data_IF_758009210118
#
_entry.id   IF_758009210118
#
_cell.length_a   1.000
_cell.length_b   1.000
_cell.length_c   1.000
_cell.angle_alpha   90.00
_cell.angle_beta   90.00
_cell.angle_gamma   90.00
#
_symmetry.space_group_name_H-M   'P 1'
#
loop_
_entity.id
_entity.type
_entity.pdbx_description
1 polymer ?
#
# COMPACT_ATOMS: atom_id res chain seq x y z
N UNK A 1 -22.03 24.60 6.49
CA UNK A 1 -22.65 23.81 7.17
C UNK A 1 -22.74 22.37 6.36
N UNK A 2 -22.27 21.47 7.25
CA UNK A 2 -22.32 20.20 6.86
C UNK A 2 -21.62 19.16 5.89
N UNK A 3 -20.00 19.53 6.32
CA UNK A 3 -19.59 18.24 6.30
C UNK A 3 -19.27 16.76 7.43
N UNK A 4 -20.57 16.83 7.90
CA UNK A 4 -20.91 15.47 8.84
C UNK A 4 -22.38 14.45 8.21
N UNK A 5 -21.36 13.81 7.40
CA UNK A 5 -21.99 11.97 7.94
C UNK A 5 -21.72 11.41 6.21
N UNK A 6 -20.61 11.26 6.41
CA UNK A 6 -19.95 9.77 5.36
C UNK A 6 -20.88 8.71 5.79
N UNK A 7 -21.90 8.16 4.90
CA UNK A 7 -22.49 6.68 5.32
C UNK A 7 -21.66 5.69 5.85
N UNK A 8 -21.68 4.56 6.81
CA UNK A 8 -21.07 3.93 7.15
C UNK A 8 -20.49 2.66 6.78
N UNK A 9 -20.61 2.57 5.15
CA UNK A 9 -19.90 1.72 4.16
C UNK A 9 -17.99 2.37 4.49
N UNK A 10 -18.09 3.70 4.79
CA UNK A 10 -16.67 4.09 4.21
C UNK A 10 -15.92 3.75 5.60
N UNK A 11 -16.61 3.24 6.61
CA UNK A 11 -15.58 3.02 7.52
C UNK A 11 -15.42 1.66 8.08
N UNK A 12 -15.05 0.45 6.48
CA UNK A 12 -14.52 -0.79 6.49
C UNK A 12 -12.95 -0.86 6.42
N UNK A 13 -12.48 0.29 5.86
CA UNK A 13 -10.73 0.26 5.66
C UNK A 13 -10.35 1.59 5.85
N UNK A 14 -10.27 1.60 7.10
CA UNK A 14 -9.52 2.69 7.94
C UNK A 14 -7.86 3.10 6.77
N UNK A 15 -7.48 2.41 6.33
CA UNK A 15 -6.70 2.58 5.27
C UNK A 15 -6.47 4.21 4.17
N UNK A 16 -7.95 4.60 4.20
CA UNK A 16 -8.05 5.81 2.91
C UNK A 16 -7.97 7.44 4.04
N UNK A 17 -7.66 7.16 5.92
CA UNK A 17 -8.25 8.32 6.22
C UNK A 17 -6.96 8.87 6.78
N UNK A 18 -6.70 10.09 6.98
CA UNK A 18 -5.69 10.88 7.74
C UNK A 18 -4.84 10.05 8.94
N UNK A 19 -3.63 10.32 8.73
CA UNK A 19 -3.13 9.28 10.05
C UNK A 19 -3.52 10.22 11.26
N UNK A 20 -3.78 9.48 12.45
CA UNK A 20 -3.72 9.82 13.67
C UNK A 20 -2.45 9.93 14.41
N UNK A 21 -2.60 10.90 15.24
CA UNK A 21 -0.75 10.90 16.33
C UNK A 21 -0.73 9.99 16.37
N UNK A 22 -0.97 9.10 17.49
CA UNK A 22 -0.82 8.08 18.27
C UNK A 22 -0.66 6.99 16.91
N UNK A 23 -0.74 6.77 15.81
CA UNK A 23 -0.36 5.75 14.70
C UNK A 23 1.42 6.59 13.62
N UNK A 24 1.87 7.45 14.43
CA UNK A 24 2.83 8.31 13.80
C UNK A 24 3.86 7.97 15.04
N UNK A 25 3.21 8.23 16.28
CA UNK A 25 4.22 7.76 17.49
C UNK A 25 4.20 6.49 17.92
N UNK A 26 3.47 5.72 17.38
CA UNK A 26 3.71 4.20 17.66
C UNK A 26 4.41 3.25 16.47
N UNK A 27 4.36 3.96 14.74
CA UNK A 27 4.52 3.48 14.12
C UNK A 27 3.89 2.38 13.60
N UNK A 28 2.38 1.90 13.90
CA UNK A 28 1.72 1.13 14.10
C UNK A 28 0.37 1.48 13.60
N UNK A 29 -0.26 1.03 12.21
CA UNK A 29 -1.84 0.75 11.90
C UNK A 29 -2.62 0.08 12.02
N UNK A 30 -3.68 0.19 12.18
CA UNK A 30 -5.08 -0.73 12.13
C UNK A 30 -4.39 -2.33 11.53
N UNK A 31 -5.05 -3.39 12.30
CA UNK A 31 -4.48 -4.76 11.77
C UNK A 31 -5.36 -4.73 10.93
N UNK A 32 -4.71 -5.47 9.69
CA UNK A 32 -5.85 -6.06 8.81
C UNK A 32 -5.01 -7.63 8.61
N UNK A 33 -6.32 -8.50 8.74
CA UNK A 33 -6.38 -9.55 8.28
C UNK A 33 -6.14 -9.70 6.59
N UNK A 34 -5.21 -10.74 6.61
CA UNK A 34 -5.62 -11.68 5.74
C UNK A 34 -4.62 -13.20 5.67
N UNK A 35 -4.75 -13.67 4.40
CA UNK A 35 -4.46 -15.27 4.23
C UNK A 35 -3.76 -14.98 3.02
N UNK A 36 -2.71 -15.86 2.63
CA UNK A 36 -1.91 -16.24 1.66
C UNK A 36 -1.62 -18.33 1.44
N UNK A 37 -1.91 -18.28 0.58
CA UNK A 37 -2.15 -19.41 0.70
C UNK A 37 -0.87 -20.14 -0.38
N UNK A 38 -0.39 -21.48 -0.08
CA UNK A 38 0.81 -22.42 -0.67
C UNK A 38 0.91 -22.02 -2.13
N UNK A 39 -0.24 -22.01 -2.68
CA UNK A 39 -0.04 -21.50 -4.24
C UNK A 39 0.91 -20.18 -4.71
N UNK A 40 0.66 -19.32 -4.03
CA UNK A 40 0.72 -17.97 -3.71
C UNK A 40 2.50 -17.78 -3.28
N UNK A 41 2.96 -18.61 -2.58
CA UNK A 41 3.95 -18.87 -1.84
C UNK A 41 5.16 -18.72 -2.64
N UNK A 42 4.53 -20.69 -3.63
CA UNK A 42 5.54 -21.34 -4.50
C UNK A 42 5.38 -20.12 -5.69
N UNK A 43 5.16 -19.66 -6.34
CA UNK A 43 4.67 -18.68 -7.52
C UNK A 43 5.56 -17.13 -6.61
N UNK A 44 5.61 -17.29 -5.34
CA UNK A 44 6.61 -15.63 -5.27
C UNK A 44 8.16 -16.27 -5.11
N UNK A 45 8.43 -17.57 -4.67
CA UNK A 45 9.70 -18.33 -4.21
C UNK A 45 10.59 -18.18 -5.80
N UNK A 46 9.59 -18.64 -7.30
CA UNK A 46 9.73 -19.02 -8.44
C UNK A 46 10.09 -17.51 -8.95
N UNK A 47 9.92 -16.39 -8.39
CA UNK A 47 9.78 -15.19 -8.88
C UNK A 47 8.56 -15.12 -10.18
N UNK A 48 7.77 -15.93 -9.99
CA UNK A 48 6.59 -15.76 -11.28
C UNK A 48 6.03 -14.57 -11.03
N UNK A 49 6.06 -14.36 -9.43
CA UNK A 49 4.55 -12.97 -9.52
C UNK A 49 5.54 -11.97 -9.97
N UNK A 50 6.88 -11.93 -10.27
CA UNK A 50 8.02 -10.40 -10.77
C UNK A 50 7.58 -10.59 -11.95
N UNK A 51 7.15 -11.60 -12.86
CA UNK A 51 7.13 -12.19 -14.24
C UNK A 51 5.88 -11.80 -14.97
N UNK A 52 4.60 -11.93 -13.66
CA UNK A 52 3.20 -11.98 -14.45
C UNK A 52 2.89 -10.52 -13.81
N UNK A 53 3.50 -9.74 -13.24
CA UNK A 53 3.31 -8.62 -13.30
C UNK A 53 1.66 -8.05 -11.82
N UNK A 54 2.83 -7.11 -11.29
CA UNK A 54 1.81 -6.22 -10.05
C UNK A 54 1.60 -7.03 -9.33
N UNK A 55 1.67 -6.49 -7.85
CA UNK A 55 0.87 -6.41 -6.39
C UNK A 55 -0.41 -5.48 -6.84
N UNK A 56 -1.79 -5.73 -6.54
CA UNK A 56 -2.56 -5.03 -7.05
C UNK A 56 -3.32 -4.54 -5.62
N UNK A 57 -2.85 -3.18 -5.42
CA UNK A 57 -3.47 -2.36 -4.05
C UNK A 57 -2.19 -2.27 -2.75
N UNK A 58 -2.27 -1.78 -2.04
CA UNK A 58 -1.44 -1.69 -0.76
C UNK A 58 -1.55 -2.48 0.05
N UNK A 59 -2.42 -3.07 0.33
CA UNK A 59 -3.17 -4.28 1.42
C UNK A 59 -2.13 -5.75 1.18
N UNK A 60 -2.35 -5.65 -0.39
CA UNK A 60 -1.33 -7.07 -0.83
C UNK A 60 -0.42 -6.81 -0.37
N UNK A 61 0.71 -5.58 -0.54
CA UNK A 61 2.34 -4.99 -0.63
C UNK A 61 2.45 -5.04 0.99
N UNK A 62 1.78 -4.78 1.96
CA UNK A 62 1.35 -5.21 3.82
C UNK A 62 1.74 -6.22 4.06
N UNK A 63 0.89 -7.19 3.15
CA UNK A 63 0.60 -8.66 3.43
C UNK A 63 1.83 -9.44 3.30
N UNK A 64 2.35 -9.18 1.83
CA UNK A 64 3.58 -9.89 1.76
C UNK A 64 4.55 -9.53 2.31
N UNK A 65 4.98 -8.20 2.71
CA UNK A 65 5.83 -7.48 3.33
C UNK A 65 5.90 -8.09 4.80
N UNK A 66 4.85 -8.36 5.56
CA UNK A 66 4.76 -8.63 6.87
C UNK A 66 5.29 -10.50 6.65
N UNK A 67 5.02 -11.44 5.51
CA UNK A 67 5.24 -12.46 5.95
C UNK A 67 6.57 -12.53 5.88
N UNK A 68 7.51 -11.48 4.83
CA UNK A 68 8.64 -11.53 4.46
C UNK A 68 9.61 -11.24 5.50
N UNK A 69 9.25 -10.38 6.65
CA UNK A 69 10.02 -9.62 7.52
C UNK A 69 9.88 -11.07 8.66
N UNK A 70 9.12 -12.15 8.69
CA UNK A 70 9.63 -13.14 9.01
C UNK A 70 10.52 -14.70 8.83
N UNK A 71 11.12 -14.24 7.46
CA UNK A 71 12.29 -14.93 7.15
C UNK A 71 11.78 -15.72 6.01
N UNK A 72 10.79 -16.50 5.95
CA UNK A 72 10.56 -17.42 5.04
C UNK A 72 9.18 -17.06 4.36
N UNK A 73 9.07 -17.22 2.83
CA UNK A 73 7.40 -17.12 2.69
C UNK A 73 6.65 -18.07 2.51
N UNK A 74 5.83 -19.00 3.63
CA UNK A 74 4.80 -19.67 3.83
C UNK A 74 3.34 -19.63 3.75
N UNK A 75 2.49 -20.66 3.54
CA UNK A 75 1.31 -20.09 3.83
C UNK A 75 0.82 -19.64 5.04
N UNK A 76 0.09 -18.79 5.00
CA UNK A 76 -0.42 -18.08 6.54
C UNK A 76 -1.36 -17.66 6.40
N UNK A 77 -1.62 -17.77 7.77
CA UNK A 77 -3.11 -16.82 7.32
C UNK A 77 -2.83 -15.88 9.35
N UNK A 78 -2.88 -14.54 9.52
CA UNK A 78 -2.98 -13.48 10.33
C UNK A 78 -3.32 -11.89 10.07
N UNK A 79 -2.38 -11.40 11.11
CA UNK A 79 -3.08 -9.76 10.73
C UNK A 79 -1.71 -9.26 10.60
N UNK A 80 -1.68 -7.94 9.56
CA UNK A 80 -0.55 -7.16 9.81
C UNK A 80 -1.26 -5.86 10.38
N UNK A 81 -0.17 -5.29 10.90
CA UNK A 81 -0.24 -4.08 11.89
C UNK A 81 0.34 -2.82 10.83
N UNK A 82 1.54 -3.66 10.27
CA UNK A 82 2.77 -2.72 9.34
C UNK A 82 2.58 -1.59 8.83
N UNK A 83 3.55 -0.59 9.36
CA UNK A 83 3.32 0.84 8.69
C UNK A 83 4.55 1.23 7.94
N UNK A 84 4.24 1.22 6.49
CA UNK A 84 5.29 1.33 5.79
C UNK A 84 5.50 2.73 5.63
N UNK A 85 7.08 3.16 5.83
CA UNK A 85 7.02 4.67 5.47
C UNK A 85 8.76 4.59 4.75
N UNK A 86 8.89 6.29 4.37
CA UNK A 86 10.43 6.10 3.87
C UNK A 86 11.65 5.46 4.22
N UNK A 87 12.36 4.84 3.90
CA UNK A 87 13.36 3.98 4.01
C UNK A 87 13.13 2.66 4.79
N UNK A 88 11.71 2.14 4.59
CA UNK A 88 11.33 1.03 4.54
C UNK A 88 12.14 -0.10 2.70
N UNK A 89 12.65 -0.87 3.37
CA UNK A 89 12.84 -1.76 2.52
C UNK A 89 12.40 -2.90 1.80
N UNK A 90 11.85 -3.08 0.88
CA UNK A 90 10.66 -3.74 -0.05
C UNK A 90 11.82 -5.28 -0.29
N UNK A 91 11.30 -6.25 0.19
CA UNK A 91 11.90 -7.76 -0.37
C UNK A 91 11.08 -8.45 -0.94
N UNK A 92 9.91 -8.85 -1.75
CA UNK A 92 9.01 -9.22 -2.02
C UNK A 92 8.69 -8.75 -3.30
N UNK A 93 8.09 -7.42 -3.64
CA UNK A 93 7.69 -6.29 -4.79
C UNK A 93 8.41 -5.48 -5.47
N UNK A 94 8.50 -5.50 -6.51
CA UNK A 94 9.25 -4.89 -7.47
C UNK A 94 8.21 -3.72 -8.37
N UNK A 95 6.92 -4.11 -8.41
CA UNK A 95 6.35 -3.14 -9.11
C UNK A 95 4.84 -3.35 -8.30
N UNK A 96 3.47 -2.00 -8.24
CA UNK A 96 2.09 -2.04 -7.42
C UNK A 96 1.30 -1.41 -8.73
N UNK A 97 0.28 -1.69 -8.58
CA UNK A 97 -1.09 -1.11 -8.92
C UNK A 97 -1.75 -0.59 -8.13
N UNK A 98 -2.09 0.69 -7.78
CA UNK A 98 -3.00 1.71 -7.27
C UNK A 98 -3.51 2.42 -7.02
N UNK A 99 -4.57 2.94 -6.70
CA UNK A 99 -5.10 4.32 -6.69
C UNK A 99 -4.67 5.36 -6.21
N UNK A 100 -4.56 6.80 -6.69
CA UNK A 100 -4.59 7.67 -5.87
C UNK A 100 -5.05 8.26 -4.59
N UNK A 101 -4.03 8.03 -3.67
CA UNK A 101 -4.45 8.37 -1.83
C UNK A 101 -4.30 9.56 -1.68
N UNK A 102 -5.39 10.20 -0.23
CA UNK A 102 -5.32 11.13 -0.01
C UNK A 102 -3.94 11.91 0.61
N UNK A 103 -4.11 13.17 0.62
CA UNK A 103 -2.70 13.87 1.42
C UNK A 103 -2.94 13.26 2.84
N UNK A 104 -1.30 13.24 3.89
CA UNK A 104 -1.73 12.73 5.27
C UNK A 104 -1.73 11.63 5.26
N UNK A 105 -1.99 10.48 4.46
CA UNK A 105 -2.72 9.60 4.44
C UNK A 105 -1.70 8.08 4.64
N UNK A 106 -1.97 7.13 5.42
CA UNK A 106 -0.75 6.29 5.41
C UNK A 106 -0.21 5.87 4.55
N UNK A 107 -0.80 5.55 3.06
CA UNK A 107 -0.82 5.42 1.94
C UNK A 107 -0.10 6.42 1.49
N UNK A 108 -0.23 7.41 1.21
CA UNK A 108 0.81 8.22 0.51
C UNK A 108 1.96 8.00 1.04
N UNK A 109 2.32 7.38 2.54
CA UNK A 109 3.61 7.63 2.75
C UNK A 109 4.28 6.18 2.51
N UNK A 110 3.42 4.96 1.95
CA UNK A 110 3.39 3.71 1.70
C UNK A 110 4.11 3.88 0.09
N UNK A 111 3.37 4.67 -0.44
CA UNK A 111 3.77 5.06 -2.26
C UNK A 111 4.86 5.56 -2.15
N UNK A 112 5.29 6.41 -1.60
CA UNK A 112 6.18 7.30 -1.10
C UNK A 112 7.72 6.69 -0.90
N UNK A 113 7.52 5.67 0.15
CA UNK A 113 8.61 5.02 0.51
C UNK A 113 8.67 4.06 -0.84
N UNK A 114 7.92 3.54 -1.28
CA UNK A 114 8.23 2.31 -2.89
C UNK A 114 8.34 2.80 -3.98
N UNK A 115 8.22 4.25 -4.40
CA UNK A 115 8.98 4.88 -5.55
C UNK A 115 9.22 6.41 -5.50
N UNK A 116 9.36 6.63 -4.58
CA UNK A 116 10.39 7.62 -4.02
C UNK A 116 9.51 8.68 -3.58
N UNK A 117 9.72 9.43 -2.78
CA UNK A 117 8.87 10.58 -2.47
C UNK A 117 8.46 11.85 -3.37
N UNK A 118 9.82 12.24 -3.98
CA UNK A 118 10.05 13.29 -5.47
C UNK A 118 9.30 12.62 -6.25
N UNK A 119 9.39 11.67 -6.51
CA UNK A 119 8.23 11.12 -7.97
C UNK A 119 7.40 10.62 -7.54
N UNK A 120 6.56 10.47 -6.49
CA UNK A 120 5.23 10.59 -6.28
C UNK A 120 4.56 12.17 -6.19
N UNK A 121 5.29 12.61 -5.13
CA UNK A 121 5.20 14.11 -5.79
C UNK A 121 4.79 14.91 -7.20
N UNK A 122 5.59 14.89 -8.04
CA UNK A 122 5.96 15.15 -9.15
C UNK A 122 4.66 14.23 -10.37
N UNK A 123 4.37 13.27 -9.87
CA UNK A 123 2.80 12.35 -10.67
C UNK A 123 1.79 12.68 -9.87
N UNK A 124 1.47 13.54 -8.45
CA UNK A 124 0.53 13.76 -8.20
C UNK A 124 -0.03 15.21 -8.79
N UNK A 125 1.13 16.04 -9.00
CA UNK A 125 1.32 17.22 -9.38
C UNK A 125 0.07 17.48 -10.95
N UNK A 126 0.89 16.06 -11.56
CA UNK A 126 0.81 16.14 -13.18
C UNK A 126 -0.61 15.43 -12.88
N UNK A 127 -0.95 14.71 -12.38
CA UNK A 127 -2.66 14.04 -12.42
C UNK A 127 -3.67 14.93 -12.09
N UNK A 128 -3.10 16.12 -11.27
CA UNK A 128 -3.98 17.37 -10.90
C UNK A 128 -4.40 18.19 -11.74
N UNK A 129 -3.01 18.62 -12.68
CA UNK A 129 -3.04 19.52 -14.26
C UNK A 129 -3.59 18.72 -14.73
N UNK A 130 -3.72 16.96 -15.05
CA UNK A 130 -4.59 16.52 -16.16
C UNK A 130 -5.91 16.18 -15.45
N UNK A 131 -6.50 16.83 -14.68
CA UNK A 131 -7.60 16.11 -14.71
C UNK A 131 -8.39 14.78 -13.90
N UNK A 132 -7.29 14.19 -13.16
CA UNK A 132 -7.23 12.70 -13.08
C UNK A 132 -8.27 12.77 -12.00
N UNK A 133 -8.75 11.47 -11.39
CA UNK A 133 -9.79 11.08 -10.65
C UNK A 133 -9.04 10.78 -9.17
N UNK A 134 -9.56 10.70 -8.26
CA UNK A 134 -8.62 10.78 -7.30
C UNK A 134 -9.92 9.17 -6.51
N UNK A 135 -8.97 8.81 -5.23
CA UNK A 135 -10.00 7.84 -4.41
C UNK A 135 -10.55 6.50 -4.91
N UNK A 136 -10.68 5.73 -4.07
CA UNK A 136 -11.45 4.62 -4.30
C UNK A 136 -11.57 4.23 -6.00
N UNK A 137 -12.56 4.66 -6.66
CA UNK A 137 -13.31 4.81 -7.73
C UNK A 137 -12.73 5.49 -8.86
N UNK A 138 -11.51 6.38 -8.49
CA UNK A 138 -10.54 7.05 -9.37
C UNK A 138 -10.20 6.50 -10.49
N UNK A 139 -8.71 6.88 -10.80
CA UNK A 139 -7.86 6.35 -11.46
C UNK A 139 -6.83 5.93 -10.65
N UNK A 140 -5.78 5.15 -12.06
CA UNK A 140 -4.71 4.18 -11.02
C UNK A 140 -4.02 4.77 -11.30
N UNK A 141 -2.40 4.72 -10.77
CA UNK A 141 -0.76 4.52 -10.50
C UNK A 141 -0.34 3.17 -10.94
N UNK A 142 0.61 3.23 -11.74
CA UNK A 142 1.75 2.02 -12.37
C UNK A 142 2.78 2.62 -11.28
N UNK A 143 3.45 2.06 -10.57
CA UNK A 143 4.77 2.26 -9.53
C UNK A 143 5.73 1.18 -9.77
N UNK A 144 6.99 1.23 -10.30
CA UNK A 144 8.33 0.72 -9.68
C UNK A 144 8.69 0.72 -8.48
N UNK A 145 9.37 0.05 -7.95
CA UNK A 145 10.50 -0.05 -7.07
C UNK A 145 11.39 0.89 -7.29
N UNK A 146 11.72 2.04 -6.50
CA UNK A 146 12.90 2.93 -6.60
C UNK A 146 14.19 2.12 -6.40
N UNK A 147 15.03 1.69 -7.78
CA UNK A 147 16.02 1.09 -7.33
C UNK A 147 17.12 2.11 -6.49
N UNK A 148 17.73 1.78 -5.27
CA UNK A 148 18.92 2.59 -4.52
C UNK A 148 19.71 1.99 -5.36
#
# INVERSE_FOLDING_TARGET
MGLNRLPDFARRAGTFMPLREEQLETKKLHKEQFIIDRILCEKIERQDLIREGYCRGTTVVRALESIAKQGQIEAFQGETDIFITPGFEFKVIDAMVTNFHLPESSLIMLVSAFAGAQTILKSYQHAINSGYRFYSYGDAMFLEKQRQ
#
